data_IF_392350508296
#
_entry.id   IF_392350508296
#
_cell.length_a   1.000
_cell.length_b   1.000
_cell.length_c   1.000
_cell.angle_alpha   90.00
_cell.angle_beta   90.00
_cell.angle_gamma   90.00
#
_symmetry.space_group_name_H-M   'P 1'
#
loop_
_entity.id
_entity.type
_entity.pdbx_description
1 polymer ?
#
# COMPACT_ATOMS: atom_id res chain seq x y z
N UNK A 1 4.21 -11.03 18.87
CA UNK A 1 3.82 -9.62 17.96
C UNK A 1 4.91 -8.74 18.05
N UNK A 2 4.68 -7.83 19.58
CA UNK A 2 6.10 -7.43 20.58
C UNK A 2 7.28 -7.11 19.53
N UNK A 3 8.10 -8.38 19.60
CA UNK A 3 9.78 -8.43 19.08
C UNK A 3 9.58 -8.31 17.74
N UNK A 4 9.05 -8.10 16.76
CA UNK A 4 8.56 -7.99 15.53
C UNK A 4 8.81 -6.35 15.56
N UNK A 5 7.30 -5.74 16.47
CA UNK A 5 7.17 -4.08 16.80
C UNK A 5 8.12 -3.37 16.98
N UNK A 6 8.63 -3.67 18.25
CA UNK A 6 10.34 -3.88 18.76
C UNK A 6 11.48 -3.60 17.50
N UNK A 7 11.63 -4.22 17.17
CA UNK A 7 12.76 -4.73 16.23
C UNK A 7 12.60 -3.36 14.80
N UNK A 8 11.49 -3.51 14.06
CA UNK A 8 10.89 -2.48 13.05
C UNK A 8 11.13 -0.97 13.73
N UNK A 9 11.12 -0.87 14.86
CA UNK A 9 10.85 0.75 15.69
C UNK A 9 12.38 1.30 16.11
N UNK A 10 12.73 0.13 16.59
CA UNK A 10 14.18 0.45 16.82
C UNK A 10 15.84 0.13 16.10
N UNK A 11 15.73 -0.84 14.79
CA UNK A 11 15.70 -0.47 13.24
C UNK A 11 15.05 -0.83 12.42
N UNK A 12 14.85 -0.19 11.79
CA UNK A 12 13.54 0.37 10.81
C UNK A 12 14.51 -0.29 9.58
N UNK A 13 14.74 -1.54 9.40
CA UNK A 13 15.11 -1.98 8.32
C UNK A 13 14.36 -2.45 7.29
N UNK A 14 14.17 -3.06 6.21
CA UNK A 14 12.86 -3.81 5.30
C UNK A 14 12.78 -5.14 6.13
N UNK A 15 13.97 -6.11 6.59
CA UNK A 15 14.34 -7.58 7.02
C UNK A 15 13.40 -7.47 8.38
N UNK A 16 13.48 -6.27 8.92
CA UNK A 16 12.39 -6.11 10.01
C UNK A 16 10.93 -5.80 9.48
N UNK A 17 10.42 -4.88 9.12
CA UNK A 17 9.46 -4.87 8.25
C UNK A 17 8.85 -6.03 7.79
N UNK A 18 9.16 -6.52 6.89
CA UNK A 18 8.82 -8.11 6.29
C UNK A 18 8.69 -8.80 7.10
N UNK A 19 9.24 -9.04 8.44
CA UNK A 19 8.93 -9.94 9.43
C UNK A 19 7.55 -9.48 10.45
N UNK A 20 7.46 -8.64 10.51
CA UNK A 20 6.08 -7.67 11.18
C UNK A 20 4.83 -7.81 10.55
N UNK A 21 4.89 -7.33 9.10
CA UNK A 21 3.91 -7.75 8.36
C UNK A 21 3.64 -8.77 7.98
N UNK A 22 4.79 -10.44 7.80
CA UNK A 22 4.31 -11.49 7.75
C UNK A 22 3.41 -12.18 8.75
N UNK A 23 4.22 -12.05 10.10
CA UNK A 23 3.54 -12.31 11.38
C UNK A 23 2.10 -11.70 11.81
N UNK A 24 1.94 -10.23 11.14
CA UNK A 24 0.66 -9.79 11.59
C UNK A 24 -0.33 -10.37 10.11
N UNK A 25 0.11 -10.74 9.16
CA UNK A 25 -0.88 -11.26 7.62
C UNK A 25 -1.22 -12.14 7.94
N UNK A 26 -1.23 -13.13 9.11
CA UNK A 26 -1.58 -14.57 9.12
C UNK A 26 -3.11 -14.29 10.47
N UNK A 27 -3.62 -12.76 10.71
CA UNK A 27 -4.61 -12.93 11.36
C UNK A 27 -5.59 -11.97 10.26
N UNK A 28 -5.56 -11.75 9.09
CA UNK A 28 -5.74 -10.85 8.13
C UNK A 28 -6.68 -11.70 7.76
N UNK A 29 -8.14 -11.77 7.95
CA UNK A 29 -9.28 -12.46 7.54
C UNK A 29 -10.08 -11.94 6.25
N UNK A 30 -9.36 -10.99 5.57
CA UNK A 30 -9.89 -10.61 4.41
C UNK A 30 -9.52 -10.24 2.98
N UNK A 31 -9.91 -10.64 1.93
CA UNK A 31 -9.93 -10.57 0.89
C UNK A 31 -10.15 -9.13 0.15
N UNK A 32 -9.48 -8.26 -0.06
CA UNK A 32 -9.54 -7.04 -0.32
C UNK A 32 -10.45 -6.59 -1.60
N UNK A 33 -11.55 -6.07 -2.02
CA UNK A 33 -11.90 -5.45 -3.23
C UNK A 33 -12.61 -4.20 -3.90
N UNK A 34 -10.91 -3.65 -4.02
CA UNK A 34 -10.85 -2.18 -5.13
C UNK A 34 -10.52 -2.42 -6.09
N UNK A 35 -10.98 -2.18 -7.17
CA UNK A 35 -10.54 -1.73 -8.97
C UNK A 35 -9.37 -2.69 -9.36
N UNK A 36 -8.95 -3.61 -8.39
CA UNK A 36 -7.53 -4.83 -9.47
C UNK A 36 -8.27 -5.12 -10.12
N UNK A 37 -7.82 -5.66 -11.03
CA UNK A 37 -8.23 -6.98 -12.27
C UNK A 37 -6.95 -7.82 -12.24
N UNK A 38 -7.79 -9.58 -12.11
CA UNK A 38 -6.81 -10.44 -11.88
C UNK A 38 -7.24 -11.61 -11.06
N UNK A 39 -6.86 -12.87 -11.39
CA UNK A 39 -6.58 -13.52 -10.16
C UNK A 39 -5.92 -13.29 -9.02
N UNK A 40 -6.71 -13.74 -7.62
CA UNK A 40 -5.92 -13.44 -6.52
C UNK A 40 -5.28 -12.00 -6.13
N UNK A 41 -5.98 -10.81 -6.82
CA UNK A 41 -6.03 -9.51 -6.27
C UNK A 41 -5.48 -8.77 -5.21
N UNK A 42 -6.56 -9.50 -4.36
CA UNK A 42 -5.73 -8.77 -2.95
C UNK A 42 -6.15 -10.37 -1.84
N UNK A 43 -5.13 -11.27 -1.91
CA UNK A 43 -5.19 -12.46 -1.02
C UNK A 43 -5.36 -12.03 0.77
N UNK A 44 -4.54 -10.94 0.61
CA UNK A 44 -4.33 -10.61 2.05
C UNK A 44 -3.86 -9.09 2.28
N UNK A 45 -5.22 -8.66 2.70
CA UNK A 45 -4.85 -6.81 2.68
C UNK A 45 -5.58 -6.21 3.90
N UNK A 46 -4.67 -4.93 3.87
CA UNK A 46 -5.09 -4.55 5.67
C UNK A 46 -4.55 -2.82 5.31
N UNK A 47 -6.46 -2.37 5.36
CA UNK A 47 -6.00 -0.76 5.51
C UNK A 47 -5.96 0.04 7.10
N UNK A 48 -5.05 0.32 7.21
CA UNK A 48 -4.64 0.95 8.48
C UNK A 48 -5.28 2.46 8.26
N UNK A 49 -5.02 3.32 9.78
CA UNK A 49 -5.93 4.80 9.95
C UNK A 49 -7.37 4.62 9.02
N UNK A 50 -7.54 5.35 9.05
CA UNK A 50 -9.12 5.85 7.56
C UNK A 50 -9.49 5.10 6.92
N UNK A 51 -10.66 5.13 6.77
CA UNK A 51 -11.03 4.85 5.70
C UNK A 51 -12.97 5.48 5.35
N UNK A 52 -12.86 5.23 3.73
CA UNK A 52 -14.18 5.97 3.70
C UNK A 52 -14.63 5.12 2.48
N UNK A 53 -16.04 5.02 2.96
CA UNK A 53 -17.00 4.07 1.80
C UNK A 53 -18.10 4.38 1.91
N UNK A 54 -19.16 4.78 1.02
CA UNK A 54 -20.64 4.51 1.13
C UNK A 54 -21.07 6.31 1.53
N UNK A 55 -20.23 7.71 1.43
CA UNK A 55 -20.58 8.01 2.47
C UNK A 55 -19.92 8.35 3.67
N UNK A 56 -19.94 7.07 4.72
CA UNK A 56 -19.04 6.78 6.07
C UNK A 56 -17.67 6.98 6.26
N UNK A 57 -17.26 7.31 7.27
CA UNK A 57 -15.63 7.74 7.48
C UNK A 57 -15.55 7.19 8.52
N UNK A 58 -14.47 6.46 8.93
CA UNK A 58 -14.31 5.42 9.99
C UNK A 58 -12.64 4.91 10.49
N UNK A 59 -12.40 4.49 11.55
CA UNK A 59 -11.22 4.32 11.39
C UNK A 59 -11.13 2.29 11.81
N UNK A 60 -9.71 1.66 10.33
CA UNK A 60 -10.06 0.33 10.32
C UNK A 60 -9.67 -0.71 11.86
N UNK A 61 -10.79 -1.52 11.93
CA UNK A 61 -10.41 -2.58 13.02
C UNK A 61 -8.78 -2.58 12.98
N UNK A 62 -8.34 -3.27 11.68
CA UNK A 62 -6.42 -3.45 11.33
C UNK A 62 -5.62 -2.26 12.73
N UNK A 63 -6.18 -1.21 13.06
CA UNK A 63 -5.38 -0.26 13.35
C UNK A 63 -5.86 -0.51 14.93
N UNK A 64 -6.40 -1.49 15.76
CA UNK A 64 -6.58 -2.02 17.07
C UNK A 64 -4.98 -2.43 17.42
N UNK A 65 -3.88 -2.86 16.61
CA UNK A 65 -2.15 -3.27 16.76
C UNK A 65 -1.88 -2.31 16.82
N UNK A 66 -1.82 -1.17 17.30
CA UNK A 66 -1.59 -0.01 17.51
C UNK A 66 0.26 0.00 16.93
N UNK A 67 1.17 -0.87 17.81
CA UNK A 67 2.33 -0.95 18.29
C UNK A 67 2.93 -1.26 16.55
N UNK A 68 2.10 -2.29 16.03
CA UNK A 68 2.85 -2.33 14.57
C UNK A 68 2.28 -1.40 13.68
N UNK A 69 1.26 -0.72 13.92
CA UNK A 69 0.74 0.34 13.02
C UNK A 69 1.70 1.71 13.06
N UNK A 70 2.60 1.49 14.68
CA UNK A 70 3.34 2.52 14.94
C UNK A 70 4.42 2.24 14.54
N UNK A 71 5.18 0.99 14.43
CA UNK A 71 6.28 0.85 13.68
C UNK A 71 6.27 0.92 12.07
N UNK A 72 5.27 0.24 11.61
CA UNK A 72 4.86 0.50 9.95
C UNK A 72 5.12 2.20 9.86
N UNK A 73 4.95 3.26 10.49
CA UNK A 73 4.52 4.13 10.25
C UNK A 73 6.48 4.98 10.54
N UNK A 74 6.64 4.25 11.53
CA UNK A 74 8.18 4.73 12.41
C UNK A 74 8.85 4.64 11.08
N UNK A 75 8.98 3.44 10.84
CA UNK A 75 9.47 2.73 8.89
C UNK A 75 9.82 3.81 8.31
N UNK A 76 8.29 4.05 7.63
CA UNK A 76 7.91 5.06 6.02
C UNK A 76 8.56 6.27 6.82
N UNK A 77 8.08 6.82 7.75
CA UNK A 77 8.89 8.04 8.07
C UNK A 77 10.60 8.56 8.94
N UNK A 78 10.80 7.01 8.44
CA UNK A 78 12.71 7.42 8.66
C UNK A 78 12.97 7.41 6.96
N UNK A 79 12.22 6.73 6.30
CA UNK A 79 12.21 6.52 4.89
C UNK A 79 12.06 7.67 4.26
N UNK A 80 10.67 8.87 4.83
CA UNK A 80 9.62 9.94 4.32
C UNK A 80 9.70 10.66 4.79
N UNK A 81 10.40 11.69 5.54
CA UNK A 81 10.27 12.68 6.87
C UNK A 81 9.47 13.96 6.38
N UNK A 82 9.39 14.00 5.21
CA UNK A 82 8.86 14.88 4.51
C UNK A 82 7.33 14.59 4.69
N UNK A 83 6.88 13.73 4.64
CA UNK A 83 5.41 13.39 3.89
C UNK A 83 4.27 14.07 4.71
N UNK A 84 2.99 14.01 3.69
CA UNK A 84 1.46 13.87 4.67
C UNK A 84 0.52 12.58 3.74
N UNK A 85 0.19 11.51 4.77
CA UNK A 85 -0.76 10.37 4.80
C UNK A 85 -1.89 10.50 5.80
N UNK A 86 -2.86 9.93 6.01
CA UNK A 86 -3.64 9.53 7.12
C UNK A 86 -4.44 8.04 7.02
N UNK A 87 -3.87 7.31 5.99
CA UNK A 87 -4.06 5.96 5.47
C UNK A 87 -3.20 5.01 4.80
N UNK A 88 -2.81 3.90 5.65
CA UNK A 88 -1.77 3.04 4.82
C UNK A 88 -2.55 1.61 4.49
N UNK A 89 -2.75 1.55 2.90
CA UNK A 89 -2.82 0.17 2.23
C UNK A 89 -1.69 -0.70 2.69
N UNK A 90 -1.73 -1.79 3.06
CA UNK A 90 -0.77 -2.61 3.43
C UNK A 90 -1.18 -4.26 2.37
N UNK A 91 -0.60 -4.39 1.42
CA UNK A 91 -0.84 -5.33 0.82
C UNK A 91 0.51 -6.77 0.24
N UNK A 92 -0.13 -7.58 0.93
CA UNK A 92 0.33 -8.91 0.42
C UNK A 92 0.15 -9.12 -1.28
N UNK A 93 1.56 -9.54 -2.17
CA UNK A 93 1.07 -9.16 -3.75
C UNK A 93 1.96 -10.86 -3.38
N UNK A 94 1.08 -11.84 -3.75
CA UNK A 94 1.89 -13.41 -4.52
C UNK A 94 2.00 -13.71 -5.69
N UNK A 95 1.25 -12.20 -6.67
CA UNK A 95 1.76 -11.90 -7.87
C UNK A 95 1.67 -11.18 -8.29
N UNK A 96 2.83 -10.26 -8.16
CA UNK A 96 3.41 -8.75 -9.02
C UNK A 96 3.01 -8.76 -10.63
N UNK A 97 4.29 -8.11 -10.99
CA UNK A 97 5.14 -7.54 -11.29
C UNK A 97 5.98 -6.18 -11.04
N UNK A 98 7.00 -5.95 -10.37
CA UNK A 98 7.24 -4.55 -9.85
C UNK A 98 7.25 -3.15 -10.72
N UNK A 99 6.21 -3.30 -11.43
CA UNK A 99 5.86 -1.84 -12.21
C UNK A 99 4.42 -1.69 -12.36
N UNK A 100 4.26 -0.32 -11.95
CA UNK A 100 3.01 0.26 -11.77
C UNK A 100 2.64 1.31 -13.26
N UNK A 101 2.29 1.08 -14.15
CA UNK A 101 1.38 1.53 -15.05
C UNK A 101 0.37 2.52 -14.49
N UNK A 102 0.89 3.80 -15.07
CA UNK A 102 0.16 5.19 -14.02
C UNK A 102 -0.96 5.33 -15.65
N UNK A 103 -1.88 5.68 -15.94
CA UNK A 103 -2.65 6.92 -16.74
C UNK A 103 -2.18 8.32 -16.79
N UNK A 104 -1.56 8.74 -17.58
CA UNK A 104 -0.64 9.94 -18.13
C UNK A 104 -0.73 10.20 -19.61
N UNK A 105 -1.08 11.32 -19.81
CA UNK A 105 -1.59 11.91 -21.08
C UNK A 105 -0.26 11.97 -22.13
N UNK A 106 0.67 12.56 -21.21
CA UNK A 106 2.17 12.62 -22.22
C UNK A 106 3.04 10.80 -22.20
N UNK A 107 2.34 10.22 -21.84
CA UNK A 107 3.36 8.79 -21.64
C UNK A 107 3.33 8.02 -22.96
N UNK A 108 4.25 7.10 -22.93
CA UNK A 108 5.03 6.54 -23.87
C UNK A 108 4.61 5.01 -24.42
N UNK A 109 3.37 4.67 -23.33
CA UNK A 109 2.90 3.12 -23.34
C UNK A 109 0.93 3.41 -23.09
N UNK A 110 0.56 2.47 -23.47
CA UNK A 110 -0.73 2.26 -23.64
C UNK A 110 -1.12 1.09 -22.47
N UNK A 111 -2.88 1.04 -22.30
CA UNK A 111 -3.37 0.04 -21.07
C UNK A 111 -5.13 -0.03 -22.21
N UNK A 112 -5.75 -0.95 -22.42
CA UNK A 112 -7.09 -1.25 -22.37
C UNK A 112 -7.84 -1.04 -21.18
N UNK A 113 -8.56 -0.39 -20.73
CA UNK A 113 -9.93 -0.62 -20.07
C UNK A 113 -11.07 -1.08 -20.80
N UNK A 114 -11.62 -2.62 -20.15
CA UNK A 114 -12.94 -3.14 -20.49
C UNK A 114 -14.16 -2.36 -19.75
N UNK A 115 -14.97 -1.40 -20.37
CA UNK A 115 -15.87 -1.10 -18.94
C UNK A 115 -17.36 -1.45 -20.05
N UNK A 116 -18.11 -0.98 -19.83
CA UNK A 116 -19.26 -1.18 -19.52
C UNK A 116 -20.22 -0.86 -20.93
N UNK A 117 -19.17 0.03 -21.77
CA UNK A 117 -19.60 0.64 -22.91
C UNK A 117 -18.57 0.15 -24.21
N UNK A 118 -17.59 -0.73 -23.61
CA UNK A 118 -17.00 -1.51 -24.58
C UNK A 118 -15.41 -1.37 -23.86
N UNK A 119 -14.12 -1.83 -24.56
CA UNK A 119 -13.07 -1.63 -24.75
C UNK A 119 -12.63 -0.35 -24.91
N UNK A 120 -12.06 0.43 -24.33
CA UNK A 120 -10.93 1.77 -24.77
C UNK A 120 -9.70 1.58 -24.11
N UNK A 121 -8.69 2.46 -24.83
CA UNK A 121 -7.58 2.75 -24.80
C UNK A 121 -7.12 3.54 -24.33
N UNK A 122 -6.20 3.85 -22.91
CA UNK A 122 -5.69 4.84 -22.31
C UNK A 122 -4.01 5.11 -22.10
N UNK A 123 -4.25 6.00 -22.25
CA UNK A 123 -2.48 6.43 -22.28
C UNK A 123 -1.77 6.78 -21.10
N UNK A 124 -0.33 6.22 -21.19
CA UNK A 124 -0.04 6.24 -19.91
C UNK A 124 1.93 5.77 -19.50
N UNK A 125 2.05 5.46 -18.63
CA UNK A 125 3.52 5.47 -18.56
C UNK A 125 3.83 4.08 -17.39
N UNK A 126 4.95 3.02 -17.52
CA UNK A 126 5.48 2.39 -16.42
C UNK A 126 6.65 3.12 -15.45
N UNK A 127 6.06 3.38 -14.60
CA UNK A 127 6.85 3.50 -13.24
C UNK A 127 7.21 2.02 -12.25
N UNK A 128 8.53 2.19 -12.58
CA UNK A 128 9.16 1.34 -11.87
C UNK A 128 9.42 1.39 -10.62
N UNK A 129 8.96 0.72 -9.91
CA UNK A 129 8.90 0.63 -8.14
C UNK A 129 10.01 -0.56 -7.34
N UNK A 130 10.55 -0.63 -7.96
CA UNK A 130 11.66 -1.42 -7.28
C UNK A 130 12.71 -0.41 -6.86
N UNK A 131 13.04 -0.80 -5.56
CA UNK A 131 13.83 -0.09 -4.81
C UNK A 131 14.17 1.52 -4.29
N UNK A 132 12.58 2.24 -4.74
CA UNK A 132 12.31 3.56 -4.96
C UNK A 132 10.77 3.54 -4.57
N UNK A 133 11.11 5.13 -3.98
CA UNK A 133 9.23 5.42 -3.66
C UNK A 133 8.98 5.97 -5.14
N UNK A 134 7.66 5.26 -5.36
CA UNK A 134 6.70 6.37 -6.58
C UNK A 134 5.58 7.27 -6.03
N UNK A 135 4.96 8.04 -6.74
CA UNK A 135 4.52 9.27 -6.12
C UNK A 135 3.48 9.46 -7.84
N UNK A 136 2.08 9.06 -7.93
CA UNK A 136 1.31 9.31 -8.74
C UNK A 136 -0.47 9.63 -8.10
N UNK A 137 -0.76 10.43 -8.41
CA UNK A 137 -2.51 10.63 -8.64
C UNK A 137 -3.08 9.23 -8.44
N UNK A 138 -3.17 8.43 -7.54
CA UNK A 138 -4.40 7.36 -8.04
C UNK A 138 -6.15 7.75 -7.72
N UNK A 139 -6.37 8.75 -7.88
CA UNK A 139 -7.28 8.82 -8.95
C UNK A 139 -7.56 8.38 -10.77
N UNK A 140 -6.41 8.69 -10.93
CA UNK A 140 -6.34 8.14 -12.79
C UNK A 140 -6.18 6.51 -12.65
N UNK A 141 -6.18 6.15 -13.56
CA UNK A 141 -6.09 4.68 -13.77
C UNK A 141 -4.82 3.95 -13.53
N UNK A 142 -4.62 2.77 -12.90
CA UNK A 142 -3.45 2.43 -12.46
C UNK A 142 -3.51 0.61 -12.77
N UNK A 143 -2.44 0.36 -13.04
CA UNK A 143 -2.06 -1.47 -12.76
C UNK A 143 -0.95 -1.77 -12.30
N UNK A 144 -0.95 -2.88 -12.18
CA UNK A 144 0.36 -3.81 -11.65
C UNK A 144 0.72 -4.16 -12.88
N UNK A 145 2.09 -5.24 -13.02
CA UNK A 145 2.75 -5.59 -13.78
C UNK A 145 2.42 -6.62 -13.61
N UNK A 146 2.20 -8.15 -14.76
CA UNK A 146 2.59 -9.76 -14.01
C UNK A 146 3.86 -10.14 -13.44
N UNK A 147 4.42 -11.31 -12.91
CA UNK A 147 5.19 -12.11 -12.87
C UNK A 147 5.22 -13.33 -11.85
N UNK A 148 6.13 -14.03 -10.92
CA UNK A 148 6.43 -14.67 -10.37
C UNK A 148 7.20 -14.44 -8.66
N UNK A 149 6.66 -14.34 -8.02
CA UNK A 149 7.15 -14.36 -6.59
C UNK A 149 6.11 -13.45 -4.98
N UNK A 150 6.66 -13.50 -4.14
CA UNK A 150 6.16 -12.47 -2.95
C UNK A 150 6.19 -11.00 -3.13
N UNK A 151 5.81 -10.47 -2.68
CA UNK A 151 6.04 -8.83 -2.46
C UNK A 151 5.14 -8.48 -1.20
N UNK A 152 5.53 -7.66 -0.42
CA UNK A 152 4.68 -6.64 0.50
C UNK A 152 4.51 -5.32 -0.15
N UNK A 153 3.55 -4.53 -0.39
CA UNK A 153 3.77 -3.34 -0.69
C UNK A 153 2.56 -2.58 0.49
N UNK A 154 3.39 -0.81 0.11
CA UNK A 154 2.83 0.03 1.05
C UNK A 154 2.81 0.85 0.39
N UNK A 155 0.90 1.23 0.19
CA UNK A 155 0.50 2.18 -0.59
C UNK A 155 -0.21 3.11 0.88
N UNK A 156 0.20 4.66 0.73
CA UNK A 156 -0.13 5.44 1.75
C UNK A 156 -0.67 6.62 1.17
N UNK A 157 -1.58 6.83 1.98
CA UNK A 157 -2.57 8.03 1.34
C UNK A 157 -3.54 9.07 1.94
N UNK A 158 -4.00 10.37 2.09
CA UNK A 158 -5.03 10.68 2.55
C UNK A 158 -6.68 10.36 1.87
N UNK A 159 -7.71 9.90 2.40
CA UNK A 159 -8.81 9.63 1.63
C UNK A 159 -9.69 11.09 1.93
N UNK A 160 -10.29 11.06 0.85
CA UNK A 160 -11.88 11.94 0.68
C UNK A 160 -11.91 12.60 1.55
N UNK A 161 -12.78 11.34 2.20
CA UNK A 161 -13.76 11.23 3.22
C UNK A 161 -12.43 11.96 5.07
N UNK A 162 -11.50 12.18 4.98
CA UNK A 162 -10.84 12.97 5.58
C UNK A 162 -11.09 14.49 6.29
N UNK A 163 -11.85 15.28 4.93
CA UNK A 163 -12.15 16.55 4.86
C UNK A 163 -13.57 16.36 5.90
N UNK A 164 -14.33 15.02 5.93
CA UNK A 164 -15.25 14.56 6.54
C UNK A 164 -15.06 14.32 7.65
N UNK A 165 -13.89 13.96 8.07
CA UNK A 165 -13.56 13.40 9.63
C UNK A 165 -13.39 14.24 10.87
N UNK A 166 -13.92 13.97 11.94
CA UNK A 166 -14.77 14.84 13.38
C UNK A 166 -12.61 14.21 14.03
N UNK A 167 -12.94 15.04 14.88
CA UNK A 167 -11.70 15.17 15.88
C UNK A 167 -11.73 13.74 16.64
N UNK A 168 -13.11 13.24 16.52
CA UNK A 168 -12.79 12.32 17.68
C UNK A 168 -12.00 11.27 16.47
N UNK A 169 -12.05 10.92 15.20
CA UNK A 169 -11.38 10.04 13.91
C UNK A 169 -9.76 10.61 14.64
N UNK A 170 -9.85 11.82 14.14
CA UNK A 170 -8.53 11.90 13.86
C UNK A 170 -7.30 12.15 15.21
N UNK A 171 -8.00 12.02 16.71
CA UNK A 171 -7.27 11.53 17.54
C UNK A 171 -6.90 10.59 17.85
N UNK A 172 -7.88 9.73 17.23
CA UNK A 172 -7.40 8.31 17.10
C UNK A 172 -6.61 7.67 16.19
N UNK A 173 -6.39 8.41 15.47
CA UNK A 173 -4.76 8.18 14.11
C UNK A 173 -3.16 7.92 15.05
N UNK A 174 -2.44 7.32 15.30
CA UNK A 174 -1.51 7.30 15.42
C UNK A 174 -0.94 8.12 14.15
N UNK A 175 -0.25 9.24 14.56
CA UNK A 175 -0.04 10.73 13.41
C UNK A 175 0.93 9.62 12.51
N UNK A 176 0.73 9.93 10.77
CA UNK A 176 0.90 8.61 9.65
C UNK A 176 0.90 9.16 8.59
N UNK A 177 2.46 9.90 8.00
CA UNK A 177 2.76 10.67 6.46
C UNK A 177 4.27 9.97 6.17
N UNK A 178 4.42 10.03 4.60
CA UNK A 178 3.83 9.85 3.47
C UNK A 178 4.50 9.33 2.46
N UNK A 179 3.92 8.01 1.42
CA UNK A 179 4.55 8.26 0.06
C UNK A 179 5.61 7.47 0.39
N UNK A 180 6.45 6.15 -0.60
CA UNK A 180 5.52 4.78 -0.74
C UNK A 180 6.75 3.88 -1.08
N UNK A 181 6.34 2.85 -1.04
CA UNK A 181 7.05 1.40 -1.07
C UNK A 181 8.61 1.67 -1.00
N UNK A 182 9.05 -0.37 0.22
CA UNK A 182 10.14 -0.63 -0.29
C UNK A 182 9.90 -1.85 0.57
N UNK A 183 10.49 -3.35 0.30
CA UNK A 183 10.83 -4.22 0.70
C UNK A 183 11.55 -5.22 -0.36
N UNK A 184 13.01 -5.27 -0.08
CA UNK A 184 13.87 -6.49 -0.19
C UNK A 184 13.87 -7.77 0.33
N UNK A 185 13.88 -8.96 -0.14
CA UNK A 185 14.49 -10.70 0.45
C UNK A 185 15.18 -10.98 -0.31
N UNK A 186 16.61 -10.03 -0.34
CA UNK A 186 17.55 -10.42 -1.77
C UNK A 186 18.54 -11.83 -1.06
N UNK A 187 17.74 -13.24 -1.25
CA UNK A 187 18.64 -14.26 -1.24
C UNK A 187 19.43 -14.90 -2.34
N UNK A 188 20.41 -14.03 -2.83
CA UNK A 188 21.14 -14.51 -3.89
C UNK A 188 21.92 -15.69 -3.59
N UNK A 189 21.71 -16.77 -4.62
CA UNK A 189 22.58 -18.03 -4.79
C UNK A 189 22.72 -17.86 -6.27
N UNK A 190 23.68 -18.24 -6.64
CA UNK A 190 24.47 -18.50 -8.12
C UNK A 190 24.12 -19.65 -8.26
N UNK A 191 23.91 -20.51 -9.43
CA UNK A 191 24.70 -21.64 -9.80
C UNK A 191 24.27 -21.34 -11.11
#
# INVERSE_FOLDING_TARGET
MDVACRNATEDPSEANLVRLLDLWSADWKHRGRTRAVGPGAYERYATLGLFGHGGVVGVSNATGLREACAAVNGFLRSRFPNGTWTSIAVLFNPRMGGRVWIEDDEGDSTARLADKKGDRELRGRWLDMHDKPVSFDARRYHKVEPHEGSMWALAAYVPQAYARATEQHRVREVYVFAVHLKMEVSHGMRN
#
